data_IF_940769438806
#
_entry.id   IF_940769438806
#
_cell.length_a   1.000
_cell.length_b   1.000
_cell.length_c   1.000
_cell.angle_alpha   90.00
_cell.angle_beta   90.00
_cell.angle_gamma   90.00
#
_symmetry.space_group_name_H-M   'P 1'
#
loop_
_entity.id
_entity.type
_entity.pdbx_description
1 polymer ?
#
# COMPACT_ATOMS: atom_id res chain seq x y z
N UNK A 1 -1.63 10.20 -5.43
CA UNK A 1 -0.26 10.99 -5.35
C UNK A 1 0.05 10.40 -6.69
N UNK A 2 1.01 11.24 -7.90
CA UNK A 2 1.65 10.31 -8.80
C UNK A 2 2.90 10.44 -9.01
N UNK A 3 3.08 9.38 -9.34
CA UNK A 3 4.71 8.41 -9.84
C UNK A 3 5.96 9.67 -9.88
N UNK A 4 6.92 9.65 -8.92
CA UNK A 4 8.04 10.39 -9.43
C UNK A 4 8.82 9.74 -11.22
N UNK A 5 9.04 10.97 -11.76
CA UNK A 5 9.17 10.64 -12.98
C UNK A 5 11.26 10.04 -12.69
N UNK A 6 11.41 8.62 -13.62
CA UNK A 6 12.67 8.14 -13.81
C UNK A 6 13.24 8.74 -14.91
N UNK A 7 14.57 9.36 -14.59
CA UNK A 7 15.48 10.05 -15.46
C UNK A 7 16.30 8.71 -16.09
N UNK A 8 16.49 9.35 -17.49
CA UNK A 8 17.11 8.50 -18.58
C UNK A 8 17.23 7.13 -18.43
N UNK A 9 15.81 6.91 -18.85
CA UNK A 9 14.84 5.23 -18.96
C UNK A 9 15.05 5.69 -21.11
N UNK A 10 15.75 5.35 -21.01
CA UNK A 10 16.18 4.68 -22.81
C UNK A 10 15.84 3.46 -23.33
N UNK A 11 15.21 2.88 -24.51
CA UNK A 11 14.59 1.92 -24.83
C UNK A 11 16.11 1.12 -25.19
N UNK A 12 17.12 1.54 -25.47
CA UNK A 12 18.28 0.46 -25.75
C UNK A 12 18.99 0.14 -24.42
N UNK A 13 18.49 0.51 -23.14
CA UNK A 13 19.27 0.03 -21.94
C UNK A 13 19.12 -1.36 -21.48
N UNK A 14 19.77 -2.21 -21.14
CA UNK A 14 19.33 -3.60 -20.87
C UNK A 14 18.75 -3.41 -19.58
N UNK A 15 17.82 -4.52 -19.20
CA UNK A 15 16.31 -4.90 -18.71
C UNK A 15 16.85 -4.51 -17.18
N UNK A 16 17.99 -4.62 -16.56
CA UNK A 16 18.84 -4.98 -15.37
C UNK A 16 19.17 -2.85 -14.72
N UNK A 17 20.00 -2.50 -16.20
CA UNK A 17 20.34 -1.04 -15.73
C UNK A 17 18.93 -0.33 -15.17
N UNK A 18 17.40 -0.14 -16.12
CA UNK A 18 16.32 0.15 -16.58
C UNK A 18 15.46 -0.15 -14.98
N UNK A 19 16.11 -1.73 -14.50
CA UNK A 19 15.25 -1.84 -13.47
C UNK A 19 15.95 -1.49 -12.24
N UNK A 20 17.32 -1.41 -12.09
CA UNK A 20 18.00 -0.37 -10.99
C UNK A 20 17.18 0.84 -10.65
N UNK A 21 17.32 2.00 -11.93
CA UNK A 21 16.90 3.33 -11.95
C UNK A 21 15.59 3.17 -11.49
N UNK A 22 14.73 2.25 -12.30
CA UNK A 22 13.29 2.46 -11.78
C UNK A 22 12.75 1.58 -10.37
N UNK A 23 13.95 0.92 -9.92
CA UNK A 23 13.70 0.11 -8.27
C UNK A 23 14.06 1.14 -7.00
N UNK A 24 15.29 2.05 -7.32
CA UNK A 24 15.74 3.35 -6.88
C UNK A 24 14.64 4.36 -6.47
N UNK A 25 14.70 4.60 -7.94
CA UNK A 25 13.21 5.63 -7.33
C UNK A 25 12.05 5.08 -6.86
N UNK A 26 11.64 4.13 -6.51
CA UNK A 26 10.27 3.64 -6.35
C UNK A 26 10.78 3.19 -4.44
N UNK A 27 11.85 2.68 -4.38
CA UNK A 27 12.09 2.80 -2.92
C UNK A 27 11.98 3.86 -2.38
N UNK A 28 12.71 5.19 -2.81
CA UNK A 28 13.12 5.98 -2.43
C UNK A 28 11.72 7.31 -2.16
N UNK A 29 10.93 6.75 -3.06
CA UNK A 29 9.55 7.13 -2.81
C UNK A 29 9.03 6.98 -1.90
N UNK A 30 8.91 5.07 -1.25
CA UNK A 30 8.20 4.67 -0.66
C UNK A 30 8.80 4.48 1.17
N UNK A 31 9.90 4.94 0.90
CA UNK A 31 10.74 5.32 1.83
C UNK A 31 10.41 7.32 2.45
N UNK A 32 10.17 7.52 2.03
CA UNK A 32 10.09 9.25 2.18
C UNK A 32 8.90 9.69 2.32
N UNK A 33 8.10 8.81 1.79
CA UNK A 33 6.53 8.57 1.78
C UNK A 33 6.46 8.17 3.30
N UNK A 34 6.64 7.20 4.23
CA UNK A 34 6.59 6.08 5.44
C UNK A 34 6.80 6.90 6.04
N UNK A 35 7.80 8.06 6.26
CA UNK A 35 8.51 8.67 7.33
C UNK A 35 7.48 9.92 7.49
N UNK A 36 6.69 10.14 6.60
CA UNK A 36 5.77 11.94 6.66
C UNK A 36 4.23 11.22 7.16
N UNK A 37 3.85 9.86 6.95
CA UNK A 37 3.16 8.80 7.41
C UNK A 37 2.82 8.56 8.86
N UNK A 38 3.76 8.63 9.77
CA UNK A 38 4.02 7.90 10.97
C UNK A 38 3.16 8.84 11.46
N UNK A 39 1.89 9.17 11.47
CA UNK A 39 1.19 10.10 12.47
C UNK A 39 -0.46 9.49 12.10
N UNK A 40 -0.99 9.14 12.73
CA UNK A 40 -2.24 8.08 12.19
C UNK A 40 -3.87 9.26 11.60
N UNK A 41 -3.81 10.57 12.17
CA UNK A 41 -4.17 11.28 11.47
C UNK A 41 -3.82 11.98 9.73
N UNK A 42 -3.14 11.69 8.96
CA UNK A 42 -2.47 11.75 7.92
C UNK A 42 -2.51 10.38 6.67
N UNK A 43 -3.91 10.87 6.99
CA UNK A 43 -4.82 9.75 5.98
C UNK A 43 -4.41 9.62 5.11
N UNK A 44 -4.34 11.06 3.95
CA UNK A 44 -3.87 10.74 3.06
C UNK A 44 -2.13 10.46 2.40
N UNK A 45 -0.97 10.53 3.38
CA UNK A 45 0.27 10.16 3.61
C UNK A 45 0.21 8.80 3.70
N UNK A 46 -0.82 7.49 4.71
CA UNK A 46 -0.38 6.85 4.96
C UNK A 46 -1.63 5.70 3.16
N UNK A 47 -2.40 6.72 2.76
CA UNK A 47 -3.03 6.17 1.49
C UNK A 47 -1.97 5.87 0.13
N UNK A 48 -0.88 7.78 0.46
CA UNK A 48 0.25 7.38 -0.89
C UNK A 48 1.15 6.56 -0.83
N UNK A 49 1.70 6.05 0.90
CA UNK A 49 2.35 5.13 1.10
C UNK A 49 2.42 4.06 0.81
N UNK A 50 0.90 3.39 1.05
CA UNK A 50 0.34 2.35 0.34
C UNK A 50 0.86 2.18 -1.29
N UNK A 51 0.09 3.17 -1.89
CA UNK A 51 0.63 3.00 -3.19
C UNK A 51 2.02 3.00 -4.01
N UNK A 52 2.91 3.49 -2.95
CA UNK A 52 4.36 3.38 -3.17
C UNK A 52 4.56 2.21 -2.81
N UNK A 53 4.48 1.49 -2.10
CA UNK A 53 4.11 0.15 -1.93
C UNK A 53 3.67 -0.19 -2.85
N UNK A 54 2.58 -0.47 -3.22
CA UNK A 54 2.29 -1.25 -4.16
C UNK A 54 3.23 -1.15 -5.37
N UNK A 55 3.79 0.03 -5.88
CA UNK A 55 4.21 0.50 -7.31
C UNK A 55 6.00 -0.47 -7.03
N UNK A 56 6.34 -0.18 -5.70
CA UNK A 56 7.46 -0.82 -5.65
C UNK A 56 7.59 -2.61 -5.97
N UNK A 57 6.66 -3.54 -5.23
CA UNK A 57 6.00 -4.75 -5.09
C UNK A 57 5.96 -5.07 -6.86
N UNK A 58 4.97 -4.60 -7.29
CA UNK A 58 5.16 -4.59 -9.23
C UNK A 58 6.27 -4.40 -10.04
N UNK A 59 7.41 -3.93 -9.78
CA UNK A 59 8.06 -3.62 -10.50
C UNK A 59 9.37 -4.75 -10.08
N UNK A 60 9.43 -4.86 -8.95
CA UNK A 60 9.94 -6.05 -8.13
C UNK A 60 9.46 -7.40 -8.04
N UNK A 61 8.06 -7.45 -8.94
CA UNK A 61 7.70 -9.24 -9.27
C UNK A 61 8.11 -8.75 -10.98
N UNK A 62 8.81 -7.94 -11.48
CA UNK A 62 8.80 -8.31 -12.58
C UNK A 62 10.43 -8.64 -12.64
N UNK A 63 10.95 -7.47 -12.00
CA UNK A 63 12.62 -7.64 -12.19
C UNK A 63 13.71 -8.10 -10.65
N UNK A 64 12.89 -9.04 -10.20
CA UNK A 64 13.61 -9.41 -8.51
C UNK A 64 14.50 -10.36 -9.18
N UNK A 65 14.83 -11.07 -10.41
CA UNK A 65 15.62 -12.25 -10.93
C UNK A 65 16.92 -11.30 -11.96
N UNK A 66 16.78 -10.06 -11.58
CA UNK A 66 18.27 -9.35 -11.71
C UNK A 66 19.07 -9.05 -10.81
N UNK A 67 18.58 -8.94 -9.73
CA UNK A 67 19.42 -8.68 -8.39
C UNK A 67 19.39 -9.30 -7.35
N UNK A 68 19.66 -10.45 -7.73
CA UNK A 68 19.88 -11.77 -6.75
C UNK A 68 18.45 -12.00 -5.82
N UNK A 69 18.88 -13.10 -4.59
CA UNK A 69 17.96 -13.72 -3.38
C UNK A 69 17.50 -12.19 -2.54
N UNK A 70 17.38 -10.76 -2.54
CA UNK A 70 17.53 -10.16 -1.58
C UNK A 70 16.03 -8.95 -1.80
N UNK A 71 15.81 -9.16 -3.23
CA UNK A 71 15.16 -8.39 -4.10
C UNK A 71 13.97 -9.40 -3.87
N UNK A 72 13.79 -10.34 -4.03
CA UNK A 72 12.64 -11.45 -3.77
C UNK A 72 11.95 -11.46 -1.88
N UNK A 73 12.96 -10.85 -0.99
CA UNK A 73 12.84 -10.62 0.10
C UNK A 73 11.88 -9.22 0.37
N UNK A 74 12.93 -8.31 -0.59
CA UNK A 74 12.20 -7.34 -0.20
C UNK A 74 10.67 -6.94 -1.43
N UNK A 75 10.50 -7.42 -2.09
CA UNK A 75 9.51 -7.98 -2.64
C UNK A 75 8.11 -8.19 -1.82
N UNK A 76 8.35 -9.10 -0.49
CA UNK A 76 7.31 -9.84 0.14
C UNK A 76 7.38 -8.69 1.35
N UNK A 77 8.18 -7.96 1.71
CA UNK A 77 8.41 -6.80 2.26
C UNK A 77 7.50 -5.86 1.85
N UNK A 78 7.57 -5.38 0.52
CA UNK A 78 6.80 -4.11 0.28
C UNK A 78 5.43 -4.59 0.09
N UNK A 79 5.29 -6.30 0.29
CA UNK A 79 3.66 -6.46 0.17
C UNK A 79 3.29 -6.85 1.44
N UNK A 80 3.90 -6.37 2.33
CA UNK A 80 3.54 -6.40 3.96
C UNK A 80 3.23 -5.57 4.55
N UNK A 81 3.82 -4.25 3.98
CA UNK A 81 3.45 -2.75 4.16
C UNK A 81 2.47 -2.62 3.01
N UNK A 82 2.12 -3.05 2.06
CA UNK A 82 1.44 -2.92 1.12
C UNK A 82 -0.11 -3.30 1.72
N UNK A 83 -0.31 -4.56 2.37
CA UNK A 83 -1.28 -5.37 2.81
C UNK A 83 -1.96 -4.65 4.04
N UNK A 84 -1.13 -4.32 4.95
CA UNK A 84 -1.53 -3.55 5.87
C UNK A 84 -1.72 -2.38 6.35
N UNK A 85 -1.33 -0.98 5.18
CA UNK A 85 -2.32 -0.07 4.93
C UNK A 85 -3.07 0.06 4.13
N UNK A 86 -3.26 -1.42 3.53
CA UNK A 86 -4.34 -1.56 2.66
C UNK A 86 -5.77 -1.64 3.51
N UNK A 87 -5.66 -2.41 4.64
CA UNK A 87 -6.40 -2.73 5.63
C UNK A 87 -7.08 -1.19 6.35
N UNK A 88 -6.14 -0.54 7.05
CA UNK A 88 -6.16 1.13 7.40
C UNK A 88 -6.70 1.42 6.13
N UNK A 89 -6.69 1.79 4.77
CA UNK A 89 -7.17 2.50 3.90
C UNK A 89 -8.81 2.22 3.98
N UNK A 90 -8.89 0.46 3.91
CA UNK A 90 -10.61 0.08 4.19
C UNK A 90 -11.22 0.74 4.63
N UNK A 91 -10.68 0.84 6.48
CA UNK A 91 -11.03 1.49 6.93
C UNK A 91 -11.39 2.99 6.85
N UNK A 92 -10.46 3.88 6.36
CA UNK A 92 -10.88 5.04 6.27
C UNK A 92 -11.58 5.38 5.35
N UNK A 93 -11.79 4.05 3.98
CA UNK A 93 -13.05 4.39 3.40
C UNK A 93 -14.69 3.94 4.08
N UNK A 94 -14.55 3.04 5.00
CA UNK A 94 -15.95 2.32 5.14
C UNK A 94 -16.67 2.98 6.35
N UNK A 95 -15.34 3.70 7.02
CA UNK A 95 -16.00 4.70 8.78
C UNK A 95 -16.69 5.77 7.81
N UNK A 96 -16.70 6.77 6.68
CA UNK A 96 -17.43 7.86 6.28
C UNK A 96 -18.57 7.27 5.68
N UNK A 97 -18.76 5.98 4.86
CA UNK A 97 -19.80 5.45 4.24
C UNK A 97 -20.77 5.08 5.64
N UNK A 98 -20.31 4.22 6.89
CA UNK A 98 -21.04 3.82 7.89
C UNK A 98 -21.91 5.06 8.56
N UNK A 99 -21.15 6.30 8.67
CA UNK A 99 -21.50 7.49 9.17
C UNK A 99 -22.84 8.10 7.94
N UNK A 100 -22.54 8.48 6.77
CA UNK A 100 -23.51 8.39 6.05
C UNK A 100 -24.94 7.81 6.01
N UNK A 101 -24.55 6.68 5.93
CA UNK A 101 -25.97 5.46 5.88
C UNK A 101 -26.37 5.51 7.45
N UNK A 102 -26.03 6.06 8.29
CA UNK A 102 -26.52 5.81 10.03
C UNK A 102 -27.71 7.54 9.45
N UNK A 103 -27.08 8.12 9.22
CA UNK A 103 -27.21 9.47 9.05
C UNK A 103 -28.70 9.62 8.45
N UNK A 104 -28.22 8.77 7.18
CA UNK A 104 -29.78 8.71 6.32
C UNK A 104 -30.84 7.81 6.32
N UNK A 105 -30.61 6.92 7.07
CA UNK A 105 -31.28 5.81 7.98
C UNK A 105 -32.33 7.04 9.34
N UNK A 106 -31.55 8.08 9.83
CA UNK A 106 -32.08 8.29 10.87
C UNK A 106 -32.89 9.62 10.41
N UNK A 107 -32.33 9.86 9.49
CA UNK A 107 -33.51 11.13 8.42
C UNK A 107 -34.70 10.66 7.90
N UNK A 108 -34.94 9.20 7.88
CA UNK A 108 -35.35 8.24 7.40
C UNK A 108 -36.83 8.18 8.55
N UNK A 109 -36.27 7.64 9.79
CA UNK A 109 -37.43 7.75 10.44
C UNK A 109 -37.72 9.15 11.59
N UNK A 110 -37.23 9.74 11.01
CA UNK A 110 -37.09 11.16 11.88
C UNK A 110 -38.48 11.59 10.93
N UNK A 111 -38.69 11.69 9.44
CA UNK A 111 -39.87 11.99 8.87
C UNK A 111 -40.77 11.09 8.79
N UNK A 112 -40.83 9.27 9.13
CA UNK A 112 -41.69 8.44 9.24
C UNK A 112 -42.80 9.05 10.79
N UNK A 113 -41.97 9.49 11.68
CA UNK A 113 -42.43 9.74 13.08
C UNK A 113 -43.02 11.29 12.92
N UNK A 114 -42.87 12.34 12.11
CA UNK A 114 -43.83 13.34 11.72
C UNK A 114 -44.99 13.22 11.19
N UNK A 115 -45.14 11.83 10.84
CA UNK A 115 -46.70 11.17 10.11
C UNK A 115 -47.00 10.63 11.16
N UNK A 116 -46.95 10.06 12.37
CA UNK A 116 -47.19 9.23 13.23
C UNK A 116 -48.07 9.44 14.13
N UNK A 117 -49.39 9.07 14.87
CA UNK A 117 -49.95 9.81 15.94
C UNK A 117 -48.77 9.47 17.46
N UNK A 118 -48.78 10.38 18.22
CA UNK A 118 -47.26 10.16 19.57
C UNK A 118 -47.38 8.85 20.06
N UNK A 119 -45.44 8.78 20.62
CA UNK A 119 -44.80 7.55 20.90
C UNK A 119 -44.88 6.11 20.31
N UNK A 120 -44.34 6.73 19.06
CA UNK A 120 -44.26 5.10 18.43
C UNK A 120 -42.34 5.03 18.29
N UNK A 121 -41.95 3.76 18.07
CA UNK A 121 -40.42 3.27 18.44
C UNK A 121 -40.28 3.67 16.69
N UNK A 122 -38.92 4.17 16.39
CA UNK A 122 -38.46 4.26 15.15
C UNK A 122 -38.19 2.75 14.51
N UNK A 123 -38.71 2.60 13.54
CA UNK A 123 -38.58 1.14 12.30
C UNK A 123 -37.12 0.82 12.25
N UNK A 124 -36.54 1.83 12.42
CA UNK A 124 -34.73 1.26 11.76
C UNK A 124 -34.00 1.32 13.53
N UNK A 125 -34.69 1.51 14.73
CA UNK A 125 -33.46 1.77 15.95
C UNK A 125 -32.93 1.04 16.28
N UNK A 126 -32.55 -0.15 15.68
CA UNK A 126 -31.65 -1.08 15.98
C UNK A 126 -30.86 -0.94 14.67
N UNK A 127 -31.14 -0.93 13.93
CA UNK A 127 -30.07 -0.81 12.46
C UNK A 127 -28.92 0.79 12.83
N UNK A 128 -29.26 1.86 13.68
CA UNK A 128 -28.71 2.47 14.37
C UNK A 128 -27.76 2.09 15.04
N UNK A 129 -28.26 1.49 16.15
CA UNK A 129 -27.64 0.83 17.16
C UNK A 129 -26.46 -0.04 16.75
N UNK A 130 -26.61 -1.33 15.70
CA UNK A 130 -25.59 -1.60 14.51
C UNK A 130 -24.53 -0.75 14.05
N UNK A 131 -25.51 0.31 12.93
CA UNK A 131 -24.15 0.54 12.46
C UNK A 131 -22.98 1.76 13.22
N UNK A 132 -23.51 1.90 14.78
CA UNK A 132 -22.34 2.72 15.61
C UNK A 132 -21.75 1.63 16.27
N UNK A 133 -22.10 0.54 16.71
CA UNK A 133 -21.32 -0.32 17.11
C UNK A 133 -20.14 -0.89 15.95
N UNK A 134 -20.81 -0.92 14.89
CA UNK A 134 -19.77 -1.41 13.81
C UNK A 134 -18.58 -0.18 13.72
N UNK A 135 -19.39 1.17 13.48
CA UNK A 135 -17.96 2.61 13.48
C UNK A 135 -17.21 2.16 14.50
N UNK A 136 -17.56 2.01 15.67
CA UNK A 136 -16.73 1.97 16.77
C UNK A 136 -15.80 0.65 16.42
N UNK A 137 -15.88 -0.63 15.97
CA UNK A 137 -15.74 -1.98 15.78
C UNK A 137 -14.33 -1.57 14.97
N UNK A 138 -14.85 -0.86 13.73
CA UNK A 138 -13.67 -0.29 13.08
C UNK A 138 -12.53 1.07 12.98
N UNK A 139 -12.99 1.35 13.95
CA UNK A 139 -12.34 2.58 14.69
C UNK A 139 -11.59 1.87 15.59
N UNK A 140 -11.24 0.94 15.97
CA UNK A 140 -10.44 0.33 17.68
C UNK A 140 -9.90 -0.82 16.07
N UNK A 141 -10.29 -1.24 15.02
CA UNK A 141 -9.49 -1.94 14.25
C UNK A 141 -8.19 -0.88 13.21
N UNK A 142 -8.92 0.33 12.76
CA UNK A 142 -8.07 0.80 12.25
C UNK A 142 -6.89 1.51 13.27
N UNK A 143 -7.37 1.81 14.13
CA UNK A 143 -5.88 1.96 15.35
C UNK A 143 -4.97 0.74 15.60
N UNK A 144 -5.61 -0.08 15.58
CA UNK A 144 -4.76 -1.60 15.61
C UNK A 144 -3.64 -1.29 14.29
N UNK A 145 -4.34 -1.42 13.31
CA UNK A 145 -3.82 -1.94 12.15
C UNK A 145 -2.69 -0.54 12.13
N UNK A 146 -2.76 0.39 12.32
CA UNK A 146 -1.65 1.46 11.81
C UNK A 146 -0.86 1.56 13.36
N UNK A 147 -0.82 0.78 14.59
CA UNK A 147 -0.06 0.50 15.00
C UNK A 147 0.72 -0.79 14.75
N UNK A 148 0.20 -1.44 14.03
CA UNK A 148 0.85 -2.73 13.43
C UNK A 148 2.00 -2.52 12.18
N UNK A 149 1.66 -1.29 11.26
CA UNK A 149 1.83 -0.70 10.45
C UNK A 149 3.30 0.20 10.89
N UNK A 150 3.03 0.70 12.22
CA UNK A 150 4.29 1.10 12.95
C UNK A 150 5.25 0.80 13.04
N UNK A 151 4.45 -0.58 13.88
CA UNK A 151 6.11 -1.45 14.35
C UNK A 151 6.49 -2.41 12.87
N UNK A 152 5.49 -2.68 11.88
CA UNK A 152 6.42 -3.49 10.78
C UNK A 152 7.50 -2.62 10.08
N UNK A 153 7.28 -1.13 10.00
CA UNK A 153 8.24 -0.38 9.80
C UNK A 153 9.22 0.00 10.54
N UNK A 154 9.39 -0.04 11.73
CA UNK A 154 10.55 0.44 12.31
C UNK A 154 11.35 -0.85 12.56
N UNK A 155 10.72 -2.01 12.19
CA UNK A 155 11.49 -3.26 12.23
C UNK A 155 12.34 -3.66 10.95
N UNK A 156 11.60 -3.17 10.04
CA UNK A 156 12.63 -2.37 8.41
C UNK A 156 13.37 -1.81 8.55
N UNK A 157 13.27 -0.88 9.21
CA UNK A 157 14.37 0.38 8.97
C UNK A 157 15.73 -0.06 9.73
N UNK A 158 15.23 -0.78 11.43
CA UNK A 158 16.23 -1.39 12.04
C UNK A 158 16.91 -2.62 10.95
N UNK A 159 16.54 -3.23 10.22
CA UNK A 159 17.13 -4.64 9.94
C UNK A 159 17.39 -4.01 8.00
N UNK A 160 17.38 -2.57 8.24
CA UNK A 160 18.51 -2.04 7.01
C UNK A 160 17.71 -2.11 5.58
N UNK A 161 16.30 -2.49 5.14
CA UNK A 161 15.67 -2.45 4.52
C UNK A 161 15.73 -1.88 2.89
N UNK A 162 16.07 -0.86 3.41
CA UNK A 162 16.65 0.56 2.18
C UNK A 162 18.10 0.48 1.74
N UNK A 163 19.08 0.23 2.68
CA UNK A 163 20.03 -0.05 2.39
C UNK A 163 20.70 -1.42 1.69
N UNK A 164 20.19 -2.44 2.17
CA UNK A 164 19.86 -3.84 1.83
C UNK A 164 19.77 -3.61 -0.33
N UNK A 165 18.28 -3.34 -0.17
CA UNK A 165 17.91 -2.97 -1.27
C UNK A 165 18.51 -2.52 -2.27
N UNK A 166 18.87 -0.88 -1.86
CA UNK A 166 20.11 0.04 -2.78
C UNK A 166 21.10 -0.99 -3.09
N UNK A 167 21.34 -1.94 -2.09
CA UNK A 167 22.95 -2.70 -2.31
C UNK A 167 22.74 -3.83 -3.13
N UNK A 168 21.44 -4.58 -3.11
CA UNK A 168 21.30 -5.86 -4.09
C UNK A 168 21.19 -5.43 -5.51
N UNK A 169 20.24 -4.10 -5.97
CA UNK A 169 20.29 -3.37 -7.01
C UNK A 169 21.51 -3.00 -7.81
N UNK A 170 22.67 -2.31 -7.16
CA UNK A 170 23.77 -2.53 -6.86
C UNK A 170 24.96 -3.96 -7.79
N UNK A 171 24.92 -4.26 -6.60
CA UNK A 171 25.54 -5.58 -6.66
C UNK A 171 24.95 -6.90 -8.34
N UNK A 172 25.36 -6.54 -9.04
CA UNK A 172 24.75 -7.59 -10.16
C UNK A 172 25.22 -8.95 -9.93
N UNK A 173 24.00 -10.00 -9.84
CA UNK A 173 24.81 -11.26 -9.55
C UNK A 173 25.24 -10.99 -11.49
N UNK A 174 26.79 -11.89 -11.20
CA UNK A 174 27.19 -12.26 -12.48
C UNK A 174 26.23 -13.13 -13.13
N UNK A 175 25.19 -12.83 -14.31
CA UNK A 175 24.80 -13.66 -14.91
C UNK A 175 25.68 -14.61 -15.94
N UNK A 176 26.28 -15.74 -15.95
CA UNK A 176 27.31 -16.43 -16.68
C UNK A 176 26.34 -15.86 -18.30
N UNK A 177 27.77 -15.63 -19.05
CA UNK A 177 27.84 -14.84 -20.51
C UNK A 177 26.34 -15.84 -20.95
N UNK A 178 25.26 -15.01 -21.83
CA UNK A 178 24.47 -16.04 -22.69
C UNK A 178 25.77 -16.90 -23.68
N UNK A 179 25.13 -17.84 -24.58
CA UNK A 179 26.20 -18.52 -25.37
C UNK A 179 25.93 -17.71 -26.50
N UNK A 180 26.92 -17.09 -26.73
CA UNK A 180 26.93 -16.52 -28.37
C UNK A 180 26.26 -17.20 -29.39
N UNK A 181 25.35 -16.57 -29.87
CA UNK A 181 24.46 -17.34 -31.05
C UNK A 181 25.64 -16.81 -32.25
N UNK A 182 26.80 -17.05 -32.50
CA UNK A 182 27.59 -17.09 -33.00
C UNK A 182 28.29 -18.42 -33.45
N UNK A 183 27.33 -19.09 -34.65
CA UNK A 183 28.18 -20.14 -35.03
C UNK A 183 27.71 -21.24 -35.36
N UNK A 184 26.91 -20.76 -36.68
CA UNK A 184 27.23 -22.34 -37.89
C UNK A 184 25.45 -21.79 -38.33
N UNK A 185 26.03 -20.99 -39.79
CA UNK A 185 26.67 -21.02 -41.05
C UNK A 185 26.03 -22.42 -41.76
N UNK A 186 25.83 -22.17 -42.82
CA UNK A 186 25.58 -22.56 -43.99
C UNK A 186 26.45 -23.67 -44.38
N UNK A 187 25.93 -24.97 -45.03
CA UNK A 187 25.73 -25.67 -45.81
C UNK A 187 24.65 -26.49 -46.21
#
# INVERSE_FOLDING_TARGET
>A
MKARNVKGLRADLPLADAAQRIVAVRLAELCGLAERAQDPARVAELHDTRIAAKRLRYVLEITASCFGPYAGTALRRAKDVQDLLGEVHDCDVMLPRLDGLRTQVRERDAAWLVGTARRADPPHAEAYRGLERLAVELTARRARLFHDWLELWRDLQRKGFRARLEHAIGERPVTERAPSLDGAGTV
#
